data_IF_060718355392
#
_entry.id   IF_060718355392
#
_cell.length_a   1.000
_cell.length_b   1.000
_cell.length_c   1.000
_cell.angle_alpha   90.00
_cell.angle_beta   90.00
_cell.angle_gamma   90.00
#
_symmetry.space_group_name_H-M   'P 1'
#
loop_
_entity.id
_entity.type
_entity.pdbx_description
1 polymer ?
#
# COMPACT_ATOMS: atom_id res chain seq x y z
N UNK A 1 6.73 -11.86 16.07
CA UNK A 1 6.63 -11.48 15.94
C UNK A 1 6.77 -11.20 15.61
N UNK A 2 6.73 -10.79 15.39
CA UNK A 2 6.58 -10.20 14.77
C UNK A 2 6.95 -9.91 14.59
N UNK A 3 7.52 -9.92 14.33
CA UNK A 3 7.45 -9.63 13.65
C UNK A 3 7.31 -9.17 13.30
N UNK A 4 7.69 -9.42 13.34
CA UNK A 4 7.79 -8.79 13.02
C UNK A 4 7.25 -8.81 12.90
N UNK A 5 7.99 -8.84 12.40
CA UNK A 5 8.02 -8.16 11.99
C UNK A 5 7.25 -7.03 11.76
N UNK A 6 7.75 -6.88 12.15
CA UNK A 6 6.86 -5.38 12.39
C UNK A 6 6.16 -5.05 11.95
N UNK A 7 5.64 -6.17 11.87
CA UNK A 7 4.51 -5.52 11.68
C UNK A 7 3.69 -5.24 12.51
N UNK A 8 4.03 -4.44 13.49
CA UNK A 8 3.17 -4.36 14.08
C UNK A 8 2.47 -3.34 13.43
N UNK A 9 1.80 -3.14 12.42
CA UNK A 9 1.32 -2.09 11.78
C UNK A 9 0.61 -1.74 12.71
N UNK A 10 0.17 -0.84 13.04
CA UNK A 10 -1.25 -0.56 13.88
C UNK A 10 -1.78 0.78 13.04
N UNK A 11 -3.23 0.50 12.83
CA UNK A 11 -3.85 1.09 11.67
C UNK A 11 -4.01 2.53 12.87
N UNK A 12 -3.83 3.44 12.00
CA UNK A 12 -4.38 4.57 11.96
C UNK A 12 -5.70 5.14 11.63
N UNK A 13 -5.79 5.44 10.10
CA UNK A 13 -7.34 4.78 9.77
C UNK A 13 -7.40 4.32 8.49
N UNK A 14 -8.47 3.73 8.34
CA UNK A 14 -8.45 2.73 6.72
C UNK A 14 -7.29 3.45 5.63
N UNK A 15 -6.52 2.45 5.61
CA UNK A 15 -5.74 2.62 4.85
C UNK A 15 -4.85 2.74 4.71
N UNK A 16 -4.22 3.27 6.27
CA UNK A 16 -2.91 3.61 6.66
C UNK A 16 -2.13 2.48 7.66
N UNK A 17 -1.42 2.66 7.73
CA UNK A 17 -0.85 1.69 9.08
C UNK A 17 0.36 2.42 9.17
N UNK A 18 0.90 2.12 10.73
CA UNK A 18 2.03 2.86 10.98
C UNK A 18 2.74 1.54 11.40
N UNK A 19 4.12 1.35 10.73
CA UNK A 19 4.83 1.12 10.61
C UNK A 19 6.21 0.92 11.98
N UNK A 20 6.56 -0.04 12.73
CA UNK A 20 7.60 -0.09 12.90
C UNK A 20 9.21 -0.86 12.99
N UNK A 21 10.22 -0.37 11.71
CA UNK A 21 11.37 -0.97 11.85
C UNK A 21 11.97 -0.65 12.95
N UNK A 22 12.41 -2.01 13.21
CA UNK A 22 12.94 -2.76 14.31
C UNK A 22 14.99 -2.11 13.91
N UNK A 23 15.60 -2.04 15.28
CA UNK A 23 16.89 -1.16 14.25
C UNK A 23 17.47 -2.59 13.84
N UNK A 24 18.40 -3.05 13.25
CA UNK A 24 18.89 -3.69 12.40
C UNK A 24 20.56 -3.34 12.08
N UNK A 25 21.60 -3.79 12.09
CA UNK A 25 23.16 -3.64 12.13
C UNK A 25 23.38 -2.27 12.30
N UNK A 26 23.55 -1.10 11.48
CA UNK A 26 24.27 0.24 11.99
C UNK A 26 22.93 1.20 12.14
N UNK A 27 21.78 0.48 11.71
CA UNK A 27 20.44 1.22 11.31
C UNK A 27 20.25 1.10 12.59
N UNK A 28 19.09 2.68 12.75
CA UNK A 28 19.06 2.55 14.64
C UNK A 28 16.63 2.24 14.03
N UNK A 29 16.26 2.14 14.67
CA UNK A 29 14.93 1.58 15.02
C UNK A 29 14.00 3.07 14.18
N UNK A 30 13.51 2.79 13.53
CA UNK A 30 12.53 3.89 12.92
C UNK A 30 11.12 3.63 12.82
N UNK A 31 10.39 4.56 12.23
CA UNK A 31 8.95 4.43 12.07
C UNK A 31 8.52 4.76 10.45
N UNK A 32 7.50 4.23 9.68
CA UNK A 32 7.33 4.36 8.81
C UNK A 32 5.62 4.61 8.22
N UNK A 33 5.39 4.65 7.56
CA UNK A 33 3.88 4.76 7.10
C UNK A 33 3.51 3.90 5.96
N UNK A 34 2.72 2.80 6.28
CA UNK A 34 2.35 2.15 4.92
C UNK A 34 0.68 2.62 4.48
N UNK A 35 0.66 2.39 3.56
CA UNK A 35 -0.44 3.10 2.33
C UNK A 35 -0.98 1.82 1.88
N UNK A 36 -2.05 1.19 2.58
CA UNK A 36 -2.72 -0.02 1.71
C UNK A 36 -4.03 0.23 2.09
N UNK A 37 -4.66 0.11 0.60
CA UNK A 37 -6.35 -0.02 0.74
C UNK A 37 -7.09 -1.20 1.36
N UNK A 38 -7.87 -1.04 1.96
CA UNK A 38 -8.69 -1.93 2.47
C UNK A 38 -9.92 -2.41 2.25
N UNK A 39 -10.08 -3.48 2.60
CA UNK A 39 -11.83 -3.86 1.97
C UNK A 39 -12.96 -3.93 3.19
N UNK A 40 -13.76 -4.21 2.53
CA UNK A 40 -15.16 -3.80 3.47
C UNK A 40 -15.03 -4.22 5.00
N UNK A 41 -13.96 -5.39 5.01
CA UNK A 41 -13.42 -5.59 6.61
C UNK A 41 -12.54 -4.53 7.39
N UNK A 42 -12.40 -3.99 6.86
CA UNK A 42 -11.07 -3.27 7.20
C UNK A 42 -9.71 -3.60 6.94
N UNK A 43 -9.68 -4.82 6.22
CA UNK A 43 -8.26 -5.97 6.02
C UNK A 43 -7.69 -5.20 5.04
N UNK A 44 -6.32 -5.28 4.89
CA UNK A 44 -5.32 -4.95 3.98
C UNK A 44 -5.57 -5.91 2.95
N UNK A 45 -5.89 -5.56 1.22
CA UNK A 45 -6.00 -5.97 0.21
C UNK A 45 -4.56 -6.37 -0.15
N UNK A 46 -3.65 -6.00 0.06
CA UNK A 46 -2.08 -6.18 -0.66
C UNK A 46 -1.26 -6.57 0.43
N UNK A 47 -0.97 -7.51 0.22
CA UNK A 47 0.33 -8.43 1.14
C UNK A 47 1.48 -7.19 1.37
N UNK A 48 1.55 -6.30 0.73
CA UNK A 48 2.51 -5.16 0.66
C UNK A 48 1.88 -3.58 0.04
N UNK A 49 1.62 -2.41 0.98
CA UNK A 49 1.44 -1.03 0.73
C UNK A 49 2.67 -0.62 0.24
N UNK A 50 2.15 0.89 0.01
CA UNK A 50 3.37 1.71 -0.37
C UNK A 50 4.17 1.73 0.83
N UNK A 51 4.97 1.72 1.16
CA UNK A 51 5.98 2.46 2.41
C UNK A 51 6.54 4.15 2.42
N UNK A 52 6.14 4.76 3.31
CA UNK A 52 6.70 6.16 3.25
C UNK A 52 7.55 6.45 4.23
N UNK A 53 8.93 6.32 4.30
CA UNK A 53 10.30 6.50 5.67
C UNK A 53 9.94 7.86 6.10
N UNK A 54 9.85 8.99 5.19
CA UNK A 54 10.00 10.48 5.28
C UNK A 54 9.08 11.32 5.05
N UNK A 55 9.30 12.16 5.47
CA UNK A 55 7.87 13.48 4.72
C UNK A 55 8.72 13.98 3.57
N UNK A 56 10.02 13.91 2.85
CA UNK A 56 10.26 14.03 1.48
C UNK A 56 9.75 12.89 0.62
N UNK A 57 9.68 11.67 1.20
CA UNK A 57 9.59 10.74 0.37
C UNK A 57 8.15 10.58 0.35
N UNK A 58 6.88 11.46 1.26
CA UNK A 58 5.25 11.41 1.14
C UNK A 58 5.37 12.46 -0.28
N UNK A 59 6.31 13.79 -0.31
CA UNK A 59 5.79 14.81 -0.87
C UNK A 59 6.05 14.02 -2.53
N UNK A 60 7.05 13.10 -2.36
CA UNK A 60 7.55 12.62 -4.27
C UNK A 60 6.52 11.53 -4.45
N UNK A 61 5.82 10.69 -3.59
CA UNK A 61 4.59 9.77 -4.01
C UNK A 61 3.41 10.77 -4.31
N UNK A 62 3.27 11.93 -3.14
CA UNK A 62 2.18 12.53 -3.78
C UNK A 62 2.20 12.95 -4.69
N UNK A 63 3.18 13.50 -5.34
CA UNK A 63 3.10 14.15 -6.68
C UNK A 63 3.14 13.27 -7.75
N UNK A 64 3.84 12.06 -7.28
CA UNK A 64 3.55 11.45 -8.37
C UNK A 64 1.75 10.85 -8.70
N UNK A 65 1.16 10.43 -7.88
CA UNK A 65 0.24 9.84 -7.22
C UNK A 65 -0.77 11.24 -7.84
N UNK A 66 -0.82 12.24 -7.80
CA UNK A 66 -0.93 13.56 -8.22
C UNK A 66 -0.98 14.13 -10.03
N UNK A 67 -0.01 13.21 -10.78
CA UNK A 67 0.27 13.73 -11.51
C UNK A 67 -1.12 13.12 -12.68
N UNK A 68 -1.39 14.16 -13.50
CA UNK A 68 -2.69 13.99 -14.45
C UNK A 68 -2.56 12.71 -15.36
N UNK A 69 -1.16 12.45 -16.00
CA UNK A 69 -1.32 11.45 -16.73
C UNK A 69 -1.20 10.24 -15.73
N UNK A 70 -0.75 10.05 -14.58
CA UNK A 70 -0.96 8.64 -13.68
C UNK A 70 -2.29 8.83 -13.82
N UNK A 71 -3.13 9.49 -13.21
CA UNK A 71 -4.53 9.27 -13.45
C UNK A 71 -5.19 8.56 -14.90
N UNK A 72 -4.84 9.21 -15.72
CA UNK A 72 -5.91 8.98 -17.14
C UNK A 72 -5.13 7.57 -16.97
N UNK A 73 -4.11 7.55 -16.37
CA UNK A 73 -3.15 5.94 -17.15
C UNK A 73 -4.50 4.91 -16.40
N UNK A 74 -4.57 5.61 -15.20
CA UNK A 74 -5.04 4.49 -13.97
C UNK A 74 -6.39 4.12 -14.80
N UNK A 75 -6.99 5.04 -15.20
CA UNK A 75 -8.41 4.89 -15.19
C UNK A 75 -8.30 4.35 -16.73
N UNK A 76 -8.13 3.98 -17.51
CA UNK A 76 -7.47 3.39 -18.50
C UNK A 76 -7.24 2.11 -18.23
N UNK A 77 -6.94 1.34 -17.03
CA UNK A 77 -6.94 -0.01 -16.71
C UNK A 77 -8.04 -0.91 -16.78
N UNK A 78 -9.44 0.00 -16.78
CA UNK A 78 -10.53 -0.58 -16.69
C UNK A 78 -10.99 -1.01 -18.18
N UNK A 79 -10.80 -0.11 -18.55
CA UNK A 79 -11.21 0.15 -19.84
C UNK A 79 -10.16 -0.83 -20.86
N UNK A 80 -9.16 -1.20 -20.61
CA UNK A 80 -8.51 -2.19 -21.36
C UNK A 80 -8.55 -3.91 -20.74
N UNK A 81 -8.96 -3.61 -19.23
CA UNK A 81 -8.76 -4.90 -18.48
C UNK A 81 -10.19 -5.97 -18.76
N UNK A 82 -10.19 -7.14 -18.97
CA UNK A 82 -11.65 -7.60 -19.41
C UNK A 82 -12.33 -7.49 -17.49
N UNK A 83 -13.68 -7.16 -17.39
CA UNK A 83 -14.22 -6.92 -16.47
C UNK A 83 -14.42 -8.25 -15.75
N UNK A 84 -13.81 -7.96 -14.46
CA UNK A 84 -14.07 -8.91 -13.60
C UNK A 84 -14.86 -8.64 -12.97
N UNK A 85 -15.20 -9.47 -12.54
CA UNK A 85 -16.32 -9.15 -11.74
C UNK A 85 -15.93 -9.01 -10.77
N UNK A 86 -16.27 -8.75 -9.82
CA UNK A 86 -15.58 -8.12 -8.52
C UNK A 86 -15.29 -9.40 -7.68
N UNK A 87 -15.89 -10.67 -7.88
CA UNK A 87 -15.93 -11.62 -7.14
C UNK A 87 -14.33 -11.82 -7.33
N UNK A 88 -14.20 -11.42 -8.24
CA UNK A 88 -13.11 -11.64 -8.92
C UNK A 88 -12.25 -11.25 -8.40
N UNK A 89 -12.66 -10.46 -7.34
CA UNK A 89 -11.55 -9.83 -7.06
C UNK A 89 -10.73 -10.21 -6.19
N UNK A 90 -11.51 -10.98 -5.27
CA UNK A 90 -10.64 -11.21 -4.25
C UNK A 90 -9.60 -11.77 -4.72
N UNK A 91 -9.86 -13.20 -5.83
CA UNK A 91 -8.57 -13.52 -6.11
C UNK A 91 -8.25 -12.87 -7.58
N UNK A 92 -8.57 -12.12 -7.97
CA UNK A 92 -8.15 -11.22 -9.08
C UNK A 92 -7.24 -10.32 -8.45
N UNK A 93 -6.91 -9.93 -7.40
CA UNK A 93 -6.03 -9.63 -6.99
C UNK A 93 -4.70 -10.48 -6.99
N UNK A 94 -5.00 -11.50 -7.15
CA UNK A 94 -3.50 -12.21 -6.84
C UNK A 94 -3.55 -11.83 -8.57
N UNK A 95 -3.43 -11.98 -9.44
CA UNK A 95 -3.43 -11.79 -10.58
C UNK A 95 -2.62 -10.37 -11.03
N UNK A 96 -2.97 -9.51 -10.52
CA UNK A 96 -2.17 -8.20 -10.33
C UNK A 96 -0.92 -8.89 -9.47
N UNK A 97 -0.70 -9.49 -8.86
CA UNK A 97 0.47 -9.16 -8.24
C UNK A 97 1.16 -9.58 -8.45
N UNK A 98 0.99 -9.73 -9.98
CA UNK A 98 2.57 -10.87 -10.61
C UNK A 98 2.93 -9.67 -11.19
#
# INVERSE_FOLDING_TARGET
>A
MGLGTGKEDQPIYPGVFLLKLPSSGSRQASIAIEINPVDATGSATKKRGIVIRSASEFDEFNRILANQKLIELARKIDEVNPKQKEEATATGSDVFEI
#
